data_IF_604731441189
#
_entry.id   IF_604731441189
#
_cell.length_a   1.000
_cell.length_b   1.000
_cell.length_c   1.000
_cell.angle_alpha   90.00
_cell.angle_beta   90.00
_cell.angle_gamma   90.00
#
_symmetry.space_group_name_H-M   'P 1'
#
loop_
_entity.id
_entity.type
_entity.pdbx_description
1 polymer ?
#
# COMPACT_ATOMS: atom_id res chain seq x y z
N UNK A 1 -19.60 -27.51 -15.50
CA UNK A 1 -19.18 -26.27 -14.65
C UNK A 1 -20.85 -25.72 -15.35
N UNK A 2 -22.07 -25.68 -14.36
CA UNK A 2 -23.36 -25.11 -15.10
C UNK A 2 -23.70 -23.66 -14.91
N UNK A 3 -23.11 -22.82 -15.89
CA UNK A 3 -23.70 -21.22 -15.93
C UNK A 3 -25.12 -21.15 -16.15
N UNK A 4 -26.08 -21.25 -15.36
CA UNK A 4 -27.66 -20.66 -15.33
C UNK A 4 -27.64 -20.03 -14.59
N UNK A 5 -27.16 -18.42 -15.16
CA UNK A 5 -27.39 -16.83 -14.57
C UNK A 5 -29.09 -16.62 -15.71
N UNK A 6 -30.00 -16.42 -15.09
CA UNK A 6 -31.55 -16.57 -15.30
C UNK A 6 -31.03 -14.88 -14.96
N UNK A 7 -31.36 -13.65 -16.04
CA UNK A 7 -31.26 -12.53 -15.48
C UNK A 7 -32.50 -12.31 -15.24
N UNK A 8 -33.04 -12.50 -14.26
CA UNK A 8 -34.36 -11.78 -13.22
C UNK A 8 -34.15 -10.41 -13.46
N UNK A 9 -35.26 -9.53 -13.67
CA UNK A 9 -35.38 -8.29 -13.77
C UNK A 9 -36.19 -8.41 -12.11
N UNK A 10 -35.45 -7.84 -11.84
CA UNK A 10 -35.28 -7.15 -10.01
C UNK A 10 -35.56 -5.99 -9.95
N UNK A 11 -36.69 -5.05 -9.50
CA UNK A 11 -37.08 -3.58 -8.92
C UNK A 11 -35.76 -3.04 -8.48
N UNK A 12 -35.50 -2.02 -9.20
CA UNK A 12 -34.43 -1.02 -8.27
C UNK A 12 -34.59 -1.16 -6.61
N UNK A 13 -35.68 -1.02 -6.14
CA UNK A 13 -36.03 -1.37 -4.59
C UNK A 13 -35.19 -2.61 -4.29
N UNK A 14 -35.39 -3.53 -4.58
CA UNK A 14 -34.84 -5.23 -4.25
C UNK A 14 -33.44 -5.09 -4.71
N UNK A 15 -32.88 -5.08 -6.02
CA UNK A 15 -31.43 -4.38 -5.48
C UNK A 15 -30.59 -3.71 -4.90
N UNK A 16 -31.19 -2.70 -4.48
CA UNK A 16 -30.93 -2.24 -3.29
C UNK A 16 -30.77 -2.87 -1.92
N UNK A 17 -32.14 -3.71 -1.92
CA UNK A 17 -31.89 -4.23 -0.07
C UNK A 17 -30.57 -5.35 -0.61
N UNK A 18 -30.91 -6.18 -1.81
CA UNK A 18 -29.86 -7.36 -1.93
C UNK A 18 -28.89 -7.08 -1.24
N UNK A 19 -28.16 -5.45 -2.06
CA UNK A 19 -27.02 -4.85 -1.99
C UNK A 19 -26.36 -4.70 -0.31
N UNK A 20 -27.40 -4.29 0.47
CA UNK A 20 -27.64 -3.92 1.77
C UNK A 20 -27.27 -5.10 2.54
N UNK A 21 -27.92 -6.25 2.22
CA UNK A 21 -27.76 -7.38 2.80
C UNK A 21 -26.29 -8.29 2.91
N UNK A 22 -25.98 -8.25 1.45
CA UNK A 22 -24.72 -8.33 1.48
C UNK A 22 -23.75 -7.42 2.03
N UNK A 23 -23.77 -6.06 1.98
CA UNK A 23 -22.56 -5.04 2.85
C UNK A 23 -22.97 -5.67 4.37
N UNK A 24 -23.82 -5.88 4.93
CA UNK A 24 -23.94 -5.81 6.28
C UNK A 24 -23.41 -7.27 7.13
N UNK A 25 -23.85 -8.14 5.98
CA UNK A 25 -23.23 -9.56 6.36
C UNK A 25 -21.40 -9.45 5.76
N UNK A 26 -21.18 -8.94 5.14
CA UNK A 26 -19.32 -8.46 5.00
C UNK A 26 -19.12 -7.57 6.16
N UNK A 27 -19.39 -6.49 6.76
CA UNK A 27 -19.21 -6.15 7.85
C UNK A 27 -19.64 -6.66 9.03
N UNK A 28 -20.18 -7.24 9.29
CA UNK A 28 -19.94 -8.35 10.23
C UNK A 28 -18.58 -9.04 11.03
N UNK A 29 -18.09 -9.49 9.86
CA UNK A 29 -16.92 -10.24 9.96
C UNK A 29 -15.90 -8.70 10.11
N UNK A 30 -15.67 -7.92 8.90
CA UNK A 30 -14.55 -6.62 8.54
C UNK A 30 -14.39 -5.77 10.08
N UNK A 31 -15.94 -5.56 10.68
CA UNK A 31 -15.39 -4.10 11.11
C UNK A 31 -17.05 -4.66 12.07
N UNK A 32 -17.28 -5.56 13.13
CA UNK A 32 -18.67 -5.71 13.85
C UNK A 32 -18.91 -4.28 14.67
N UNK A 33 -17.93 -3.99 15.62
CA UNK A 33 -18.19 -2.66 15.91
C UNK A 33 -17.78 -1.09 15.18
N UNK A 34 -18.35 -1.16 14.22
CA UNK A 34 -18.05 0.43 13.85
C UNK A 34 -19.45 0.94 13.70
N UNK A 35 -18.98 1.96 14.17
CA UNK A 35 -20.08 3.06 14.28
C UNK A 35 -20.94 3.72 13.06
N UNK A 36 -20.09 3.35 12.19
CA UNK A 36 -20.40 4.21 10.57
C UNK A 36 -21.15 3.23 9.86
N UNK A 37 -21.29 2.03 10.57
CA UNK A 37 -21.63 0.64 9.53
C UNK A 37 -23.55 0.90 10.03
N UNK A 38 -24.15 1.68 8.64
CA UNK A 38 -25.50 0.86 8.65
C UNK A 38 -26.26 0.02 9.33
N UNK A 39 -27.09 0.33 10.45
CA UNK A 39 -27.77 -0.89 10.81
C UNK A 39 -29.60 -1.36 10.17
N UNK A 40 -29.37 -0.09 9.70
CA UNK A 40 -31.18 -0.56 8.86
C UNK A 40 -31.04 0.23 7.73
N UNK A 41 -31.78 -0.55 6.62
CA UNK A 41 -31.86 0.10 5.22
C UNK A 41 -32.28 1.28 5.11
N UNK A 42 -32.48 1.89 5.89
CA UNK A 42 -33.23 3.58 5.59
C UNK A 42 -31.58 4.08 5.98
N UNK A 43 -31.25 3.59 6.74
CA UNK A 43 -29.69 4.10 7.35
C UNK A 43 -28.86 4.00 6.10
N UNK A 44 -28.62 2.54 5.29
CA UNK A 44 -27.95 2.55 4.33
C UNK A 44 -27.84 3.69 2.71
N UNK A 45 -29.95 3.81 2.47
CA UNK A 45 -30.04 4.09 1.70
C UNK A 45 -29.66 5.99 2.13
N UNK A 46 -29.94 6.53 3.03
CA UNK A 46 -28.92 7.72 3.43
C UNK A 46 -27.98 7.69 3.56
N UNK A 47 -27.12 6.82 3.58
CA UNK A 47 -25.69 6.85 3.60
C UNK A 47 -24.87 6.70 1.99
N UNK A 48 -26.03 5.79 0.82
CA UNK A 48 -25.54 5.81 -0.51
C UNK A 48 -26.52 7.11 -0.99
N UNK A 49 -27.06 7.70 -0.61
CA UNK A 49 -27.12 9.23 -1.15
C UNK A 49 -26.16 9.91 -0.85
N UNK A 50 -25.81 10.24 0.25
CA UNK A 50 -24.54 10.88 1.11
C UNK A 50 -23.23 10.57 -0.21
N UNK A 51 -23.08 9.37 -0.36
CA UNK A 51 -21.84 8.87 -0.74
C UNK A 51 -21.91 9.49 -2.25
N UNK A 52 -23.11 9.37 -3.22
CA UNK A 52 -23.48 9.70 -4.67
C UNK A 52 -23.04 11.18 -4.21
N UNK A 53 -23.72 12.28 -3.61
CA UNK A 53 -23.70 13.44 -3.43
C UNK A 53 -21.91 14.32 -3.94
N UNK A 54 -21.20 13.58 -2.23
CA UNK A 54 -19.93 13.75 -2.37
C UNK A 54 -18.68 13.58 -3.63
N UNK A 55 -19.12 12.02 -4.01
CA UNK A 55 -18.60 11.67 -5.06
C UNK A 55 -19.46 12.93 -6.63
N UNK A 56 -20.52 13.49 -6.39
CA UNK A 56 -20.46 14.73 -7.29
C UNK A 56 -19.53 15.56 -7.04
N UNK A 57 -19.93 16.06 -6.04
CA UNK A 57 -19.29 17.21 -5.11
C UNK A 57 -17.50 17.56 -5.63
N UNK A 58 -17.34 16.33 -5.79
CA UNK A 58 -15.68 15.87 -5.87
C UNK A 58 -15.91 16.08 -7.54
N UNK A 59 -16.37 15.41 -8.33
CA UNK A 59 -15.93 15.88 -9.67
C UNK A 59 -16.49 16.68 -10.66
N UNK A 60 -16.77 17.81 -9.68
CA UNK A 60 -17.67 19.68 -9.29
C UNK A 60 -15.91 19.76 -9.25
N UNK A 61 -15.59 19.78 -7.98
CA UNK A 61 -14.15 20.24 -7.46
C UNK A 61 -13.22 19.87 -8.68
N UNK A 62 -12.75 18.58 -8.79
CA UNK A 62 -11.72 18.20 -10.10
C UNK A 62 -12.26 19.12 -11.41
N UNK A 63 -13.32 19.35 -11.99
CA UNK A 63 -13.69 19.75 -12.92
C UNK A 63 -13.67 21.39 -12.74
N UNK A 64 -13.76 22.07 -11.38
CA UNK A 64 -13.34 23.63 -11.29
C UNK A 64 -11.91 23.50 -11.19
N UNK A 65 -11.00 22.72 -10.79
CA UNK A 65 -9.10 22.75 -10.30
C UNK A 65 -9.31 22.10 -11.64
N UNK A 66 -9.00 21.40 -13.06
CA UNK A 66 -9.02 21.31 -14.42
C UNK A 66 -8.96 22.51 -14.57
N UNK A 67 -10.07 23.40 -15.12
CA UNK A 67 -10.82 24.61 -15.31
C UNK A 67 -9.55 25.83 -14.99
N UNK A 68 -9.32 25.44 -13.59
CA UNK A 68 -8.25 26.57 -13.49
C UNK A 68 -6.92 26.99 -13.73
N UNK A 69 -6.62 25.59 -13.98
CA UNK A 69 -5.62 25.22 -14.33
C UNK A 69 -5.31 25.37 -16.06
N UNK A 70 -6.35 24.84 -16.71
CA UNK A 70 -6.35 25.00 -18.21
C UNK A 70 -6.24 26.85 -18.45
N UNK A 71 -6.91 27.45 -17.64
CA UNK A 71 -6.89 28.64 -17.77
C UNK A 71 -5.69 30.13 -16.98
N UNK A 72 -4.90 28.96 -16.56
CA UNK A 72 -3.49 29.82 -16.10
C UNK A 72 -4.25 30.54 -14.78
N UNK A 73 -4.72 30.28 -14.26
CA UNK A 73 -5.66 31.39 -13.42
C UNK A 73 -5.21 30.24 -11.28
N UNK A 74 -4.45 29.06 -12.36
CA UNK A 74 -3.95 28.20 -10.72
C UNK A 74 -2.53 29.15 -10.17
N UNK A 75 -2.51 29.33 -8.66
CA UNK A 75 -1.57 30.22 -8.39
C UNK A 75 -0.44 28.95 -8.65
N UNK A 76 0.38 29.10 -9.46
CA UNK A 76 1.51 28.19 -9.50
C UNK A 76 2.60 29.14 -8.69
N UNK A 77 2.81 28.40 -7.37
CA UNK A 77 3.97 28.46 -6.60
C UNK A 77 4.48 28.18 -7.44
N UNK A 78 5.65 29.28 -7.46
CA UNK A 78 7.04 29.60 -8.45
C UNK A 78 8.01 28.71 -7.72
N UNK A 79 7.92 27.23 -7.78
CA UNK A 79 9.51 26.54 -7.81
C UNK A 79 10.27 26.79 -8.24
N UNK A 80 10.91 27.51 -7.59
CA UNK A 80 12.10 27.83 -7.81
C UNK A 80 13.12 26.78 -8.07
N UNK A 81 13.71 26.67 -9.18
CA UNK A 81 14.66 25.33 -9.68
C UNK A 81 15.83 25.42 -8.43
N UNK A 82 15.67 24.18 -7.69
CA UNK A 82 17.19 23.68 -6.77
C UNK A 82 18.04 24.32 -7.50
N UNK A 83 18.88 24.75 -6.43
CA UNK A 83 20.76 25.88 -6.46
C UNK A 83 20.50 26.48 -7.89
N UNK A 84 19.16 27.11 -8.29
CA UNK A 84 19.17 28.23 -9.38
C UNK A 84 19.27 27.44 -10.83
N UNK A 85 18.95 26.19 -11.18
CA UNK A 85 18.92 25.00 -11.90
C UNK A 85 20.22 24.92 -12.52
N UNK A 86 21.26 24.74 -11.75
CA UNK A 86 22.48 24.46 -11.87
C UNK A 86 22.28 22.63 -12.14
N UNK A 87 22.72 22.35 -13.16
CA UNK A 87 22.97 21.11 -13.54
C UNK A 87 24.14 20.71 -13.54
N UNK A 88 24.17 19.09 -12.81
CA UNK A 88 26.01 18.56 -12.38
C UNK A 88 26.17 17.79 -13.51
N UNK A 89 27.27 17.64 -14.30
CA UNK A 89 27.64 16.75 -15.74
C UNK A 89 28.00 15.43 -15.39
N UNK A 90 28.31 15.28 -13.99
CA UNK A 90 28.14 13.90 -13.76
C UNK A 90 28.08 12.87 -13.47
N UNK A 91 26.22 13.12 -13.47
CA UNK A 91 25.55 12.25 -12.97
C UNK A 91 24.88 12.01 -11.61
N UNK A 92 25.37 13.20 -11.27
CA UNK A 92 25.12 12.82 -9.40
C UNK A 92 23.74 14.20 -8.97
N UNK A 93 23.11 13.53 -8.30
CA UNK A 93 21.87 14.41 -7.68
C UNK A 93 22.12 15.84 -7.24
N UNK A 94 21.70 16.75 -7.67
CA UNK A 94 22.21 17.81 -6.55
C UNK A 94 22.00 18.12 -5.45
N UNK A 95 21.19 17.41 -4.67
CA UNK A 95 21.04 17.25 -3.03
C UNK A 95 22.36 16.65 -2.14
N UNK A 96 22.74 15.64 -2.64
CA UNK A 96 23.28 15.02 -1.77
C UNK A 96 24.53 14.49 -2.99
N UNK A 97 25.11 14.88 -4.24
CA UNK A 97 25.88 14.95 -4.80
C UNK A 97 26.11 13.36 -4.99
N UNK A 98 25.74 12.35 -4.49
CA UNK A 98 25.50 11.13 -4.95
C UNK A 98 24.89 10.53 -6.48
N UNK A 99 25.71 9.30 -6.85
CA UNK A 99 25.22 8.84 -8.28
C UNK A 99 23.83 8.23 -8.06
N UNK A 100 22.95 8.58 -9.21
CA UNK A 100 21.92 8.52 -9.51
C UNK A 100 21.05 7.76 -10.36
N UNK A 101 20.03 6.82 -10.46
CA UNK A 101 19.14 7.08 -11.89
C UNK A 101 18.30 8.20 -12.30
N UNK A 102 18.41 9.23 -11.45
CA UNK A 102 17.02 10.38 -11.63
C UNK A 102 18.09 11.54 -12.09
N UNK A 103 18.99 11.45 -13.25
CA UNK A 103 19.53 12.33 -13.93
C UNK A 103 18.81 12.98 -15.31
N UNK A 104 19.36 14.17 -15.97
CA UNK A 104 18.48 14.08 -17.45
C UNK A 104 18.70 13.38 -18.54
N UNK A 105 17.89 13.66 -18.87
CA UNK A 105 18.12 12.00 -20.39
C UNK A 105 18.81 12.67 -20.94
N UNK A 106 19.27 13.72 -21.31
CA UNK A 106 20.48 14.36 -22.22
C UNK A 106 21.63 13.80 -21.77
N UNK A 107 22.01 13.66 -20.35
CA UNK A 107 23.29 13.60 -20.11
C UNK A 107 23.27 11.64 -19.48
N UNK A 108 22.02 11.15 -19.91
CA UNK A 108 22.11 9.41 -19.17
C UNK A 108 22.98 8.18 -20.14
N UNK A 109 23.12 8.49 -21.41
CA UNK A 109 23.74 7.70 -21.95
C UNK A 109 25.38 8.25 -21.90
N UNK A 110 25.69 9.22 -21.89
CA UNK A 110 27.11 8.97 -21.18
C UNK A 110 27.55 8.85 -19.79
N UNK A 111 26.42 8.91 -19.00
CA UNK A 111 26.50 8.19 -17.83
C UNK A 111 26.25 6.87 -17.42
N UNK A 112 25.24 6.25 -18.24
CA UNK A 112 24.74 4.65 -18.22
C UNK A 112 23.97 3.86 -19.21
N UNK A 113 24.36 2.39 -19.21
CA UNK A 113 23.36 2.20 -20.40
C UNK A 113 21.86 2.12 -19.96
N UNK A 114 21.06 2.60 -20.80
CA UNK A 114 19.43 2.34 -21.10
C UNK A 114 19.24 1.26 -21.04
N UNK A 115 18.22 0.59 -19.76
CA UNK A 115 17.97 -0.76 -20.05
C UNK A 115 16.67 -0.73 -20.81
N UNK A 116 16.41 -1.38 -21.48
CA UNK A 116 14.94 -1.51 -22.12
C UNK A 116 14.02 -1.79 -21.28
N UNK A 117 12.82 -1.89 -22.05
CA UNK A 117 11.94 -2.10 -21.30
C UNK A 117 11.63 -3.81 -21.36
N UNK A 118 11.07 -4.20 -20.42
CA UNK A 118 10.95 -5.59 -19.98
C UNK A 118 10.40 -6.07 -21.63
N UNK A 119 10.47 -7.29 -21.96
CA UNK A 119 9.91 -8.42 -22.53
C UNK A 119 8.55 -8.90 -21.98
N UNK A 120 7.70 -9.03 -23.06
CA UNK A 120 6.53 -9.88 -22.79
C UNK A 120 6.61 -11.22 -21.86
N UNK A 121 7.78 -11.81 -22.42
CA UNK A 121 8.27 -12.73 -21.13
C UNK A 121 8.39 -12.39 -19.63
N UNK A 122 9.30 -11.60 -19.81
CA UNK A 122 9.52 -10.64 -18.35
C UNK A 122 8.15 -10.66 -18.35
N UNK A 123 7.44 -9.70 -18.30
CA UNK A 123 6.22 -9.16 -17.47
C UNK A 123 5.45 -10.52 -17.22
N UNK A 124 4.97 -11.32 -17.98
CA UNK A 124 4.39 -12.73 -17.69
C UNK A 124 5.18 -13.60 -16.46
N UNK A 125 6.73 -13.61 -16.43
CA UNK A 125 7.05 -14.45 -15.19
C UNK A 125 7.15 -13.12 -13.90
N UNK A 126 7.13 -11.93 -14.08
CA UNK A 126 7.58 -11.20 -12.81
C UNK A 126 5.97 -10.91 -12.52
N UNK A 127 4.63 -11.21 -13.46
CA UNK A 127 3.77 -10.84 -13.08
C UNK A 127 2.60 -12.56 -12.49
N UNK A 128 2.26 -12.79 -13.06
CA UNK A 128 1.50 -13.76 -12.72
C UNK A 128 2.15 -15.55 -12.23
N UNK A 129 3.31 -15.14 -12.29
CA UNK A 129 4.45 -16.05 -12.06
C UNK A 129 5.60 -16.22 -10.73
N UNK A 130 5.08 -14.59 -10.18
CA UNK A 130 5.58 -14.28 -9.18
C UNK A 130 5.94 -14.86 -7.84
N UNK A 131 4.79 -15.30 -7.58
CA UNK A 131 5.71 -16.10 -6.22
C UNK A 131 6.21 -17.43 -6.55
N UNK A 132 6.59 -17.77 -7.41
CA UNK A 132 8.07 -18.56 -8.42
C UNK A 132 8.98 -17.96 -8.68
N UNK A 133 9.25 -16.70 -8.90
CA UNK A 133 10.08 -16.10 -9.26
C UNK A 133 11.22 -15.43 -8.44
N UNK A 134 10.34 -15.30 -7.07
CA UNK A 134 11.60 -15.16 -5.85
C UNK A 134 11.68 -13.51 -5.96
N UNK A 135 10.84 -12.66 -6.40
CA UNK A 135 10.94 -11.65 -6.42
C UNK A 135 10.33 -11.00 -5.16
N UNK A 136 8.90 -11.70 -4.85
CA UNK A 136 8.54 -11.27 -4.09
C UNK A 136 7.56 -10.19 -4.44
N UNK A 137 7.26 -8.98 -3.37
CA UNK A 137 6.98 -7.84 -3.19
C UNK A 137 7.38 -6.63 -4.07
N UNK A 138 8.66 -6.73 -4.78
CA UNK A 138 9.41 -5.74 -5.66
C UNK A 138 9.16 -6.49 -6.90
N UNK A 139 9.47 -5.45 -7.97
CA UNK A 139 9.41 -5.45 -9.45
C UNK A 139 10.86 -5.71 -9.62
N UNK A 140 11.46 -7.33 -10.42
CA UNK A 140 12.87 -7.33 -10.82
C UNK A 140 13.39 -6.21 -11.17
N UNK A 141 14.85 -6.12 -10.86
CA UNK A 141 16.00 -5.18 -11.49
C UNK A 141 15.91 -5.42 -12.74
N UNK A 142 16.18 -3.84 -13.41
CA UNK A 142 16.24 -3.74 -15.23
C UNK A 142 17.12 -4.38 -15.59
N UNK A 143 16.81 -5.17 -16.33
CA UNK A 143 18.74 -5.94 -17.52
C UNK A 143 19.07 -4.69 -18.35
N UNK A 144 20.81 -5.18 -18.82
CA UNK A 144 20.89 -4.72 -19.57
C UNK A 144 20.62 -4.69 -21.06
N UNK A 145 20.34 -3.89 -22.34
CA UNK A 145 20.51 -4.99 -23.50
C UNK A 145 21.29 -6.05 -24.05
N UNK A 146 21.08 -6.97 -23.73
CA UNK A 146 22.10 -8.50 -23.60
C UNK A 146 21.52 -9.11 -25.26
N UNK A 147 22.48 -9.80 -25.92
CA UNK A 147 22.35 -10.79 -27.04
C UNK A 147 21.14 -11.09 -27.18
N UNK A 148 19.91 -10.81 -28.31
CA UNK A 148 18.87 -11.43 -28.31
C UNK A 148 18.83 -12.91 -28.70
N UNK A 149 20.21 -13.72 -28.56
CA UNK A 149 19.95 -14.92 -28.51
C UNK A 149 20.06 -15.70 -27.32
N UNK A 150 20.56 -14.71 -26.37
CA UNK A 150 20.50 -15.19 -24.98
C UNK A 150 18.92 -14.99 -24.13
N UNK A 151 18.21 -16.22 -23.28
CA UNK A 151 17.68 -16.00 -22.43
C UNK A 151 17.64 -15.21 -21.67
N UNK A 152 16.57 -14.09 -21.43
CA UNK A 152 16.87 -13.16 -20.92
C UNK A 152 16.73 -12.80 -19.18
N UNK A 153 16.38 -14.48 -18.44
CA UNK A 153 16.63 -15.10 -17.30
C UNK A 153 18.01 -14.95 -17.06
N UNK A 154 18.66 -15.57 -18.32
CA UNK A 154 20.69 -15.04 -17.71
C UNK A 154 21.25 -14.04 -17.87
N UNK A 155 20.39 -12.98 -18.39
CA UNK A 155 21.35 -11.86 -18.55
C UNK A 155 21.39 -11.12 -17.49
N UNK A 156 22.30 -10.69 -17.10
CA UNK A 156 22.76 -10.07 -16.09
C UNK A 156 21.89 -8.43 -15.54
N UNK A 157 21.22 -8.43 -14.88
CA UNK A 157 20.41 -6.95 -14.32
C UNK A 157 21.77 -6.37 -14.29
N UNK A 158 20.86 -4.59 -14.69
CA UNK A 158 21.71 -3.65 -14.24
C UNK A 158 22.27 -2.94 -13.10
N UNK A 159 23.48 -2.76 -12.73
CA UNK A 159 23.75 -2.69 -11.03
C UNK A 159 23.27 -1.13 -10.77
N UNK A 160 22.44 -1.62 -9.72
CA UNK A 160 22.00 0.03 -8.63
C UNK A 160 22.87 0.39 -8.68
N UNK A 161 22.95 1.86 -8.12
CA UNK A 161 23.78 3.19 -7.65
C UNK A 161 23.03 2.59 -5.63
N UNK A 162 24.12 3.52 -5.00
CA UNK A 162 24.02 3.04 -3.48
C UNK A 162 22.68 3.69 -3.24
N UNK A 163 22.23 4.47 -4.21
CA UNK A 163 21.17 5.43 -3.48
C UNK A 163 19.98 4.91 -4.13
N UNK A 164 20.01 4.49 -4.92
CA UNK A 164 18.68 3.91 -5.66
C UNK A 164 18.45 2.51 -5.50
N UNK A 165 18.91 2.09 -4.92
CA UNK A 165 18.96 0.47 -3.89
C UNK A 165 17.90 0.08 -3.43
N UNK A 166 16.86 -1.07 -4.49
CA UNK A 166 15.60 -0.76 -3.69
C UNK A 166 15.19 -2.59 -3.43
N UNK A 167 14.48 -3.09 -2.54
CA UNK A 167 14.16 -4.43 -2.33
C UNK A 167 15.38 -5.39 -2.20
N UNK A 168 16.24 -5.22 -1.78
CA UNK A 168 17.41 -5.94 -1.19
C UNK A 168 16.43 -7.06 -0.57
N UNK A 169 16.43 -8.35 -0.88
CA UNK A 169 16.17 -9.80 0.46
C UNK A 169 17.49 -9.38 1.55
N UNK A 170 17.05 -9.29 2.64
CA UNK A 170 17.99 -9.65 3.55
C UNK A 170 18.55 -10.89 3.77
N UNK A 171 19.17 -11.75 2.73
CA UNK A 171 19.67 -13.10 3.13
C UNK A 171 20.41 -13.73 4.39
N UNK A 172 20.12 -12.25 5.45
CA UNK A 172 21.09 -12.67 6.85
C UNK A 172 20.10 -14.11 7.11
N UNK A 173 21.20 -14.76 7.91
CA UNK A 173 20.85 -15.76 8.58
C UNK A 173 19.87 -15.53 9.54
N UNK A 174 18.71 -16.03 9.70
CA UNK A 174 18.03 -15.31 10.22
C UNK A 174 16.52 -14.07 9.99
N UNK A 175 15.48 -14.67 9.20
CA UNK A 175 14.67 -14.58 9.18
C UNK A 175 13.73 -13.34 9.69
N UNK A 176 14.42 -12.32 10.42
CA UNK A 176 13.36 -11.65 11.09
C UNK A 176 11.53 -11.38 9.85
N UNK A 177 10.94 -12.19 10.35
CA UNK A 177 9.84 -12.68 10.30
C UNK A 177 9.46 -10.95 11.07
N UNK A 178 9.29 -9.86 10.06
CA UNK A 178 8.96 -8.73 10.93
C UNK A 178 7.38 -8.89 11.01
N UNK A 179 7.51 -9.33 12.20
CA UNK A 179 6.49 -9.30 12.76
C UNK A 179 6.12 -7.41 13.16
N UNK A 180 5.15 -7.16 12.53
CA UNK A 180 4.98 -5.61 13.17
C UNK A 180 4.44 -5.84 14.62
N UNK A 181 5.46 -5.81 15.16
CA UNK A 181 4.84 -5.34 16.96
C UNK A 181 3.43 -4.67 17.04
N UNK A 182 2.15 -4.97 17.01
CA UNK A 182 1.25 -4.68 17.22
C UNK A 182 1.20 -3.90 18.59
N UNK A 183 1.96 -3.87 19.58
CA UNK A 183 2.55 -3.28 20.20
C UNK A 183 3.35 -1.70 20.19
N UNK A 184 3.66 -1.70 19.14
CA UNK A 184 4.42 -0.14 18.80
C UNK A 184 3.80 0.28 17.77
N UNK A 185 2.55 -0.08 16.93
CA UNK A 185 1.58 0.60 16.32
C UNK A 185 0.53 0.91 17.18
N UNK A 186 0.26 0.38 18.38
CA UNK A 186 -0.71 1.05 19.67
C UNK A 186 0.14 1.88 20.10
N UNK A 187 1.69 2.56 20.42
CA UNK A 187 1.65 3.79 20.74
C UNK A 187 1.27 5.37 19.81
N UNK A 188 1.47 4.45 18.17
CA UNK A 188 0.79 5.82 17.07
C UNK A 188 -0.30 6.15 17.11
N UNK A 189 -1.07 5.39 18.03
CA UNK A 189 -2.68 5.33 17.94
C UNK A 189 -3.04 5.59 19.44
N UNK A 190 -3.37 7.02 19.53
CA UNK A 190 -4.58 7.36 20.34
C UNK A 190 -4.80 6.45 21.57
N UNK A 191 -4.87 6.33 22.97
CA UNK A 191 -5.33 5.31 23.77
C UNK A 191 -6.98 5.61 23.44
N UNK A 192 -7.26 6.61 23.83
CA UNK A 192 -8.72 7.28 24.02
C UNK A 192 -9.66 6.40 22.49
N UNK A 193 -8.92 6.37 21.47
CA UNK A 193 -9.27 5.81 20.47
C UNK A 193 -9.66 3.90 20.25
N UNK A 194 -8.07 3.48 21.02
CA UNK A 194 -8.05 1.85 21.40
C UNK A 194 -9.32 1.67 22.45
N UNK A 195 -9.50 2.88 23.11
CA UNK A 195 -10.72 2.19 24.42
C UNK A 195 -12.20 2.31 24.26
N UNK A 196 -12.38 3.36 22.82
CA UNK A 196 -13.45 3.20 22.03
C UNK A 196 -14.33 1.76 21.14
N UNK A 197 -12.76 1.65 20.25
CA UNK A 197 -12.88 0.16 20.20
C UNK A 197 -12.74 -0.73 20.39
N UNK A 198 -12.98 -0.83 21.98
CA UNK A 198 -12.54 -2.08 22.89
C UNK A 198 -11.21 -3.16 22.92
N UNK A 199 -10.28 -2.54 22.61
CA UNK A 199 -9.23 -3.29 22.60
C UNK A 199 -8.31 -3.54 23.37
N UNK A 200 -8.79 -2.59 24.13
CA UNK A 200 -8.10 -2.46 25.74
C UNK A 200 -8.24 -3.24 27.08
N UNK A 201 -8.33 -4.47 26.88
CA UNK A 201 -8.84 -5.14 28.19
C UNK A 201 -7.61 -4.99 29.27
N UNK A 202 -7.73 -4.74 30.49
CA UNK A 202 -6.44 -5.17 31.35
C UNK A 202 -6.64 -6.22 32.04
N UNK A 203 -4.98 -6.75 31.89
CA UNK A 203 -4.86 -8.34 32.31
C UNK A 203 -5.02 -8.23 33.76
N UNK A 204 -5.95 -8.65 34.47
CA UNK A 204 -5.80 -8.70 35.94
C UNK A 204 -4.58 -9.71 36.72
N UNK A 205 -3.82 -9.32 37.06
CA UNK A 205 -3.04 -9.79 37.94
C UNK A 205 -3.45 -10.49 39.09
N UNK A 206 -4.19 -11.74 39.37
CA UNK A 206 -3.91 -11.61 40.68
C UNK A 206 -2.52 -12.50 41.45
N UNK A 207 -2.19 -11.43 42.03
CA UNK A 207 -1.11 -11.72 43.05
C UNK A 207 -1.92 -12.70 44.35
N UNK A 208 -1.82 -14.13 44.01
CA UNK A 208 -2.19 -15.55 45.42
C UNK A 208 -1.15 -14.96 46.63
N UNK A 209 -1.29 -14.56 47.27
CA UNK A 209 -0.09 -14.26 48.54
C UNK A 209 -0.08 -15.73 48.88
N UNK A 210 0.84 -16.56 49.11
CA UNK A 210 1.12 -17.59 49.64
C UNK A 210 1.03 -17.60 51.36
N UNK A 211 0.33 -18.30 52.04
CA UNK A 211 0.30 -17.92 53.17
C UNK A 211 0.08 -20.00 53.39
N UNK A 212 0.69 -20.00 54.88
CA UNK A 212 0.77 -21.35 55.39
C UNK A 212 1.92 -22.38 54.88
N UNK A 213 3.10 -22.68 55.99
CA UNK A 213 2.99 -23.63 56.81
C UNK A 213 3.92 -23.87 57.88
N UNK A 214 3.64 -23.49 59.13
CA UNK A 214 3.90 -23.66 60.24
C UNK A 214 2.89 -25.20 60.43
N UNK A 215 3.68 -26.20 60.28
CA UNK A 215 3.17 -27.45 61.43
C UNK A 215 3.42 -27.73 62.41
N UNK A 216 2.83 -27.95 63.42
CA UNK A 216 3.40 -28.29 65.10
C UNK A 216 3.44 -30.02 65.40
N UNK A 217 4.30 -30.68 65.85
CA UNK A 217 4.55 -32.40 66.48
C UNK A 217 5.78 -32.59 66.43
N UNK A 218 6.24 -32.42 68.43
CA UNK A 218 6.12 -33.60 69.17
C UNK A 218 7.15 -34.81 68.72
N UNK A 219 8.19 -35.08 69.32
CA UNK A 219 8.50 -35.82 70.41
C UNK A 219 9.89 -35.37 70.49
#
# INVERSE_FOLDING_TARGET
MSHTASQTWLSNKTKEFEAWVRVRDMMEYVAPNSPFTPKTFEEWIAHRLAWMEEERGQLISQAITKRMMANGRGEQVPVTPVLGGKELPDGRGLVLARETIWVSQRDYPTVRNWAPWPSYEELKHEGDDRSKSGYSRFPPLPRGRGNDTVNWKQRAPVKQYRFDEVGRPVWELGSIHTQYPESEMHRFVESSLLAELGLCAPRKQAMEVSNILQGPGKC
#
